data_IF_533654831130
#
_entry.id   IF_533654831130
#
_cell.length_a   1.000
_cell.length_b   1.000
_cell.length_c   1.000
_cell.angle_alpha   90.00
_cell.angle_beta   90.00
_cell.angle_gamma   90.00
#
_symmetry.space_group_name_H-M   'P 1'
#
loop_
_entity.id
_entity.type
_entity.pdbx_description
1 polymer ?
#
# COMPACT_ATOMS: atom_id res chain seq x y z
N UNK A 1 15.70 -0.69 -10.09
CA UNK A 1 16.44 0.40 -10.96
C UNK A 1 15.83 0.54 -12.70
N UNK A 2 15.24 -0.76 -13.04
CA UNK A 2 14.51 -0.84 -13.98
C UNK A 2 13.19 0.09 -14.40
N UNK A 3 12.76 0.28 -12.92
CA UNK A 3 11.62 1.21 -13.12
C UNK A 3 11.69 2.67 -13.09
N UNK A 4 12.81 3.07 -12.81
CA UNK A 4 13.16 4.44 -12.98
C UNK A 4 12.83 5.53 -13.72
N UNK A 5 12.85 5.09 -14.90
CA UNK A 5 11.62 5.33 -16.45
C UNK A 5 10.58 6.07 -16.36
N UNK A 6 9.95 4.81 -15.95
CA UNK A 6 8.91 4.96 -15.32
C UNK A 6 7.96 5.43 -14.21
N UNK A 7 9.05 5.95 -13.48
CA UNK A 7 8.85 7.09 -12.04
C UNK A 7 8.83 8.52 -12.49
N UNK A 8 9.66 8.20 -13.49
CA UNK A 8 9.90 9.76 -14.48
C UNK A 8 9.04 10.18 -15.52
N UNK A 9 8.45 9.79 -16.07
CA UNK A 9 7.85 9.55 -16.99
C UNK A 9 6.14 10.20 -16.68
N UNK A 10 6.07 9.13 -15.70
CA UNK A 10 4.46 9.24 -15.46
C UNK A 10 3.34 10.35 -14.42
N UNK A 11 4.60 11.06 -13.69
CA UNK A 11 4.47 12.67 -13.41
C UNK A 11 4.27 13.68 -14.52
N UNK A 12 5.13 13.79 -15.61
CA UNK A 12 5.10 14.70 -16.53
C UNK A 12 3.93 14.33 -17.53
N UNK A 13 3.14 12.92 -17.30
CA UNK A 13 2.11 12.64 -18.17
C UNK A 13 1.02 13.03 -17.70
N UNK A 14 0.81 12.59 -16.27
CA UNK A 14 -0.31 12.78 -15.34
C UNK A 14 -0.42 14.41 -14.41
N UNK A 15 0.76 15.18 -15.21
CA UNK A 15 0.95 16.89 -14.68
C UNK A 15 -0.28 17.55 -15.15
N UNK A 16 -0.74 17.39 -16.34
CA UNK A 16 -1.33 18.14 -16.88
C UNK A 16 -3.18 17.34 -16.46
N UNK A 17 -2.97 16.30 -15.71
CA UNK A 17 -4.27 15.76 -15.62
C UNK A 17 -4.45 16.01 -14.15
N UNK A 18 -3.15 16.08 -13.19
CA UNK A 18 -3.24 16.59 -11.80
C UNK A 18 -3.10 17.81 -11.67
N UNK A 19 -2.63 18.94 -12.55
CA UNK A 19 -3.17 20.65 -12.06
C UNK A 19 -4.19 21.18 -12.22
N UNK A 20 -5.39 20.27 -12.54
CA UNK A 20 -6.39 20.96 -12.26
C UNK A 20 -7.05 21.33 -10.86
N UNK A 21 -8.62 21.75 -10.28
CA UNK A 21 -8.48 22.35 -9.24
C UNK A 21 -8.90 21.17 -8.13
N UNK A 22 -8.97 20.35 -8.76
CA UNK A 22 -9.42 19.31 -7.61
C UNK A 22 -8.65 17.64 -7.79
N UNK A 23 -7.24 18.14 -7.22
CA UNK A 23 -6.48 16.83 -7.34
C UNK A 23 -6.46 15.56 -6.78
N UNK A 24 -7.23 15.90 -6.03
CA UNK A 24 -7.94 14.56 -4.75
C UNK A 24 -8.95 13.53 -5.36
N UNK A 25 -9.57 14.57 -6.06
CA UNK A 25 -10.65 13.72 -6.89
C UNK A 25 -10.19 12.47 -7.94
N UNK A 26 -8.75 12.75 -8.65
CA UNK A 26 -8.06 11.86 -9.50
C UNK A 26 -7.76 10.66 -8.26
N UNK A 27 -7.03 11.00 -7.20
CA UNK A 27 -7.14 9.79 -5.82
C UNK A 27 -8.04 9.54 -5.84
N UNK A 28 -9.34 9.76 -5.82
CA UNK A 28 -10.68 9.09 -5.13
C UNK A 28 -10.81 8.26 -6.37
N UNK A 29 -10.63 7.98 -7.58
CA UNK A 29 -10.71 7.44 -8.48
C UNK A 29 -9.99 6.39 -8.70
N UNK A 30 -8.64 6.85 -8.35
CA UNK A 30 -7.54 5.89 -8.74
C UNK A 30 -7.01 4.73 -7.68
N UNK A 31 -8.01 4.98 -6.39
CA UNK A 31 -8.08 4.05 -5.40
C UNK A 31 -8.22 2.74 -4.91
N UNK A 32 -9.76 2.95 -5.81
CA UNK A 32 -10.29 1.71 -5.86
C UNK A 32 -9.80 0.68 -6.44
N UNK A 33 -9.44 1.59 -7.86
CA UNK A 33 -8.51 0.36 -8.95
C UNK A 33 -7.42 -0.17 -7.88
N UNK A 34 -6.79 0.66 -7.41
CA UNK A 34 -5.23 0.18 -6.61
C UNK A 34 -5.94 -1.07 -5.96
N UNK A 35 -6.64 -0.37 -5.26
CA UNK A 35 -7.39 -1.83 -3.84
C UNK A 35 -7.81 -3.04 -4.39
N UNK A 36 -8.65 -2.87 -5.92
CA UNK A 36 -8.84 -3.87 -6.33
C UNK A 36 -7.75 -5.18 -7.46
N UNK A 37 -6.50 -3.89 -7.98
CA UNK A 37 -5.64 -4.89 -8.31
C UNK A 37 -4.98 -5.47 -7.22
N UNK A 38 -4.44 -5.00 -5.76
CA UNK A 38 -4.04 -5.78 -5.08
C UNK A 38 -4.68 -6.68 -5.03
N UNK A 39 -5.80 -7.54 -5.04
CA UNK A 39 -6.37 -8.69 -4.59
C UNK A 39 -6.01 -9.49 -5.64
N UNK A 40 -5.81 -8.65 -7.17
CA UNK A 40 -5.37 -9.66 -8.50
C UNK A 40 -3.83 -10.14 -8.10
N UNK A 41 -3.15 -9.05 -7.76
CA UNK A 41 -1.84 -9.44 -7.52
C UNK A 41 -1.55 -10.30 -6.06
N UNK A 42 -2.11 -10.79 -5.09
CA UNK A 42 -2.58 -11.71 -4.28
C UNK A 42 -3.03 -12.93 -5.38
N UNK A 43 -3.82 -13.12 -5.98
CA UNK A 43 -3.94 -14.03 -6.65
C UNK A 43 -2.99 -14.79 -7.57
N UNK A 44 -2.16 -14.00 -7.98
CA UNK A 44 -1.25 -14.31 -8.92
C UNK A 44 0.46 -15.14 -8.06
N UNK A 45 0.36 -14.55 -6.87
CA UNK A 45 1.01 -15.26 -6.29
C UNK A 45 0.74 -16.30 -5.47
N UNK A 46 -0.79 -16.75 -5.86
CA UNK A 46 -1.54 -17.77 -5.29
C UNK A 46 -1.06 -18.81 -6.48
N UNK A 47 -1.13 -18.77 -7.35
CA UNK A 47 -1.01 -19.22 -8.39
C UNK A 47 0.46 -19.62 -9.27
N UNK A 48 1.40 -18.86 -8.83
CA UNK A 48 2.93 -19.14 -8.90
C UNK A 48 3.39 -20.48 -8.24
N UNK A 49 3.17 -21.26 -7.35
CA UNK A 49 3.70 -22.40 -7.05
C UNK A 49 3.00 -23.68 -8.25
N UNK A 50 1.66 -23.16 -8.31
CA UNK A 50 1.21 -24.11 -10.12
C UNK A 50 2.09 -24.08 -11.23
N UNK A 51 2.60 -23.23 -11.15
CA UNK A 51 2.98 -22.40 -12.80
C UNK A 51 4.76 -22.77 -12.57
N UNK A 52 5.48 -23.31 -11.34
CA UNK A 52 6.38 -24.28 -11.19
C UNK A 52 6.47 -25.14 -12.08
N UNK A 53 7.48 -25.09 -13.03
CA UNK A 53 7.84 -26.14 -14.13
C UNK A 53 9.27 -26.79 -13.57
N UNK A 54 10.01 -28.02 -13.09
CA UNK A 54 11.24 -28.44 -13.06
C UNK A 54 12.08 -27.72 -12.08
N UNK A 55 11.46 -26.89 -10.87
CA UNK A 55 12.06 -26.05 -10.04
C UNK A 55 12.82 -24.59 -10.56
N UNK A 56 11.99 -24.68 -12.10
CA UNK A 56 12.02 -23.33 -13.02
C UNK A 56 11.37 -22.17 -13.16
N UNK A 57 11.48 -20.86 -13.15
CA UNK A 57 10.50 -20.08 -13.16
C UNK A 57 10.75 -19.98 -15.09
N UNK A 58 9.74 -20.13 -15.72
CA UNK A 58 10.04 -20.04 -17.33
C UNK A 58 10.40 -18.69 -17.57
N UNK A 59 10.71 -18.31 -18.42
CA UNK A 59 11.05 -16.83 -19.20
C UNK A 59 9.54 -15.73 -18.87
N UNK A 60 8.85 -16.50 -19.36
CA UNK A 60 7.40 -15.82 -19.41
C UNK A 60 6.65 -15.04 -18.26
N UNK A 61 7.00 -16.22 -17.01
CA UNK A 61 6.63 -15.60 -16.19
C UNK A 61 7.25 -14.25 -15.43
N UNK A 62 8.54 -14.03 -15.82
CA UNK A 62 8.96 -12.94 -14.95
C UNK A 62 8.99 -11.65 -16.08
N UNK A 63 8.13 -12.02 -17.39
CA UNK A 63 7.61 -11.01 -18.30
C UNK A 63 6.66 -10.26 -17.82
N UNK A 64 5.66 -11.33 -17.39
CA UNK A 64 4.18 -11.18 -16.80
C UNK A 64 4.35 -10.73 -15.26
N UNK A 65 5.46 -10.87 -14.42
CA UNK A 65 5.28 -10.17 -12.87
C UNK A 65 5.77 -8.88 -13.02
N UNK A 66 6.85 -8.58 -14.05
CA UNK A 66 7.33 -7.29 -14.43
C UNK A 66 6.14 -6.65 -15.02
N UNK A 67 5.40 -7.14 -15.72
CA UNK A 67 3.86 -6.37 -16.29
C UNK A 67 2.77 -6.15 -15.49
N UNK A 68 2.53 -6.93 -14.32
CA UNK A 68 1.83 -6.78 -13.36
C UNK A 68 2.15 -5.80 -12.24
N UNK A 69 3.75 -5.88 -12.09
CA UNK A 69 4.30 -4.78 -11.08
C UNK A 69 4.30 -3.22 -11.49
N UNK A 70 4.43 -3.20 -13.27
CA UNK A 70 4.63 -2.18 -13.47
C UNK A 70 3.30 -1.48 -13.80
N UNK A 71 1.90 -2.13 -14.16
CA UNK A 71 0.66 -2.00 -14.28
C UNK A 71 0.25 -1.40 -12.38
N UNK A 72 0.55 -1.65 -11.43
CA UNK A 72 0.42 -1.50 -10.33
C UNK A 72 1.52 -0.53 -9.42
N UNK A 73 2.54 -0.30 -10.25
CA UNK A 73 3.83 1.10 -9.59
C UNK A 73 2.90 2.07 -10.64
N UNK A 74 2.15 2.27 -11.83
CA UNK A 74 1.29 2.81 -12.57
C UNK A 74 0.24 3.84 -11.55
N UNK A 75 -0.64 3.06 -10.41
CA UNK A 75 -1.42 3.43 -10.08
C UNK A 75 -0.95 3.95 -8.55
N UNK A 76 0.15 3.54 -8.10
CA UNK A 76 0.52 4.32 -6.45
C UNK A 76 1.03 5.30 -7.19
N UNK A 77 2.00 5.38 -8.02
CA UNK A 77 2.66 6.87 -8.83
C UNK A 77 1.83 7.79 -8.47
N UNK A 78 0.50 7.59 -9.44
CA UNK A 78 -1.28 8.90 -9.56
C UNK A 78 -1.21 9.01 -8.31
N UNK A 79 -1.65 8.37 -7.42
CA UNK A 79 -2.01 8.43 -5.87
C UNK A 79 -0.80 9.82 -5.42
N UNK A 80 0.43 9.15 -5.29
CA UNK A 80 1.63 10.39 -5.21
C UNK A 80 1.65 11.54 -5.26
N UNK A 81 1.59 11.34 -7.08
CA UNK A 81 1.59 12.77 -7.41
C UNK A 81 0.10 13.57 -7.08
N UNK A 82 -0.82 12.94 -6.40
CA UNK A 82 -2.23 13.91 -6.60
C UNK A 82 -2.15 14.44 -5.34
N UNK A 83 -0.85 13.67 -4.26
CA UNK A 83 -1.35 13.65 -3.19
C UNK A 83 0.22 15.34 -2.90
N UNK A 84 0.76 14.99 -3.60
CA UNK A 84 1.78 15.93 -3.39
C UNK A 84 1.72 17.47 -4.17
N UNK A 85 0.60 17.40 -5.12
CA UNK A 85 0.05 18.27 -5.94
C UNK A 85 -0.89 18.94 -4.41
N UNK A 86 -1.78 18.32 -3.65
CA UNK A 86 -2.64 18.85 -2.83
C UNK A 86 -1.57 19.33 -1.54
N UNK A 87 -0.94 18.73 -1.52
CA UNK A 87 0.01 19.41 -0.55
C UNK A 87 0.77 21.05 -0.57
N UNK A 88 1.44 20.71 -2.10
CA UNK A 88 1.93 21.74 -2.82
C UNK A 88 0.55 23.38 -2.89
N UNK A 89 -0.52 23.00 -3.01
CA UNK A 89 -1.56 23.96 -3.18
C UNK A 89 -2.04 24.53 -1.74
N UNK A 90 -2.09 23.62 -1.07
CA UNK A 90 -2.70 23.89 0.96
C UNK A 90 -1.43 24.31 1.54
N UNK A 91 0.08 24.48 1.46
CA UNK A 91 1.27 24.49 2.16
C UNK A 91 0.85 26.72 2.02
N UNK A 92 0.58 27.10 2.66
CA UNK A 92 1.01 28.80 2.51
C UNK A 92 1.96 28.71 2.26
N UNK A 93 2.55 30.03 1.32
CA UNK A 93 3.65 30.70 0.84
C UNK A 93 4.31 31.36 1.48
N UNK A 94 4.00 31.71 2.75
CA UNK A 94 5.29 32.29 3.71
C UNK A 94 5.74 31.01 5.03
N UNK A 95 5.42 29.70 4.85
CA UNK A 95 5.47 28.85 5.49
C UNK A 95 5.71 27.36 4.86
N UNK A 96 5.78 27.43 3.80
CA UNK A 96 5.16 26.68 2.66
C UNK A 96 6.31 25.43 2.75
N UNK A 97 7.15 25.52 2.74
CA UNK A 97 8.52 24.64 3.36
C UNK A 97 8.27 23.88 4.73
N UNK A 98 7.67 24.33 5.42
CA UNK A 98 7.16 23.57 7.01
C UNK A 98 6.21 22.51 6.74
N UNK A 99 5.15 23.19 6.25
CA UNK A 99 3.78 22.36 6.10
C UNK A 99 4.24 21.47 5.12
N UNK A 100 4.93 21.29 3.72
CA UNK A 100 5.23 20.50 2.99
C UNK A 100 6.18 19.56 3.38
N UNK A 101 6.89 19.41 4.83
CA UNK A 101 8.29 18.77 5.39
C UNK A 101 7.31 18.06 5.98
N UNK A 102 6.65 18.59 7.22
CA UNK A 102 5.37 18.04 8.15
C UNK A 102 4.35 17.42 7.56
N UNK A 103 3.61 17.17 6.21
CA UNK A 103 2.85 16.63 5.33
C UNK A 103 3.65 15.31 5.38
N UNK A 104 4.42 15.59 4.42
CA UNK A 104 5.84 14.93 3.97
C UNK A 104 6.27 13.64 5.15
N UNK A 105 6.23 13.89 6.35
CA UNK A 105 6.57 13.18 7.69
C UNK A 105 5.16 12.67 7.50
N UNK A 106 4.08 12.99 8.14
CA UNK A 106 2.70 12.44 8.27
C UNK A 106 2.37 11.38 7.12
N UNK A 107 3.10 11.24 6.13
CA UNK A 107 2.66 10.64 5.01
C UNK A 107 3.63 9.16 5.23
N UNK A 108 4.71 9.88 5.17
CA UNK A 108 5.85 8.66 5.44
C UNK A 108 6.09 7.71 6.91
N UNK A 109 5.21 8.49 7.70
CA UNK A 109 4.93 7.87 8.60
C UNK A 109 3.87 6.75 8.70
N UNK A 110 2.86 7.63 8.47
CA UNK A 110 1.82 6.80 7.60
C UNK A 110 1.64 5.47 6.83
N UNK A 111 2.75 5.91 6.15
CA UNK A 111 2.65 4.53 5.06
C UNK A 111 3.86 3.59 5.91
N UNK A 112 4.76 3.85 6.59
CA UNK A 112 5.30 2.91 7.57
C UNK A 112 4.94 1.62 8.71
N UNK A 113 4.07 2.72 9.35
CA UNK A 113 4.00 1.25 10.35
C UNK A 113 2.53 0.25 10.19
N UNK A 114 1.75 0.53 9.00
CA UNK A 114 1.15 -0.62 8.73
C UNK A 114 1.81 -1.77 8.23
N UNK A 115 2.39 -1.53 7.42
CA UNK A 115 3.57 -2.85 7.09
C UNK A 115 4.28 -3.16 8.08
N UNK A 116 5.02 -2.79 9.27
CA UNK A 116 5.23 -3.41 10.66
C UNK A 116 4.44 -3.84 11.01
N UNK A 117 3.18 -3.77 11.30
CA UNK A 117 2.42 -4.04 12.01
C UNK A 117 1.49 -5.48 10.85
N UNK A 118 1.66 -5.28 10.30
CA UNK A 118 1.11 -6.67 9.48
C UNK A 118 1.81 -7.51 9.37
N UNK A 119 3.11 -7.37 8.83
CA UNK A 119 4.59 -8.03 9.71
C UNK A 119 4.51 -9.05 10.40
N UNK A 120 3.46 -8.57 11.75
CA UNK A 120 3.78 -8.87 13.02
C UNK A 120 2.36 -9.79 13.19
N UNK A 121 1.16 -9.50 12.48
CA UNK A 121 0.35 -10.32 12.55
C UNK A 121 0.46 -11.67 11.56
N UNK A 122 0.73 -11.15 10.57
CA UNK A 122 1.46 -12.46 9.79
C UNK A 122 1.32 -13.93 10.55
N UNK A 123 2.79 -14.31 11.29
CA UNK A 123 2.84 -15.39 11.65
C UNK A 123 1.80 -15.67 12.94
N UNK A 124 1.36 -14.55 13.86
CA UNK A 124 0.04 -15.04 14.36
C UNK A 124 -1.45 -15.73 13.65
N UNK A 125 -1.10 -15.48 12.92
CA UNK A 125 -2.65 -15.96 11.71
C UNK A 125 -1.88 -16.92 10.83
N UNK A 126 -0.98 -17.42 10.71
CA UNK A 126 -0.43 -18.66 9.86
C UNK A 126 -0.09 -19.52 10.50
N UNK A 127 -1.52 -20.75 10.12
CA UNK A 127 -1.54 -22.16 10.97
C UNK A 127 -1.22 -23.47 10.27
N UNK A 128 -0.01 -24.09 10.56
CA UNK A 128 0.60 -24.87 10.49
C UNK A 128 0.24 -26.48 10.87
N UNK A 129 0.73 -27.57 10.66
CA UNK A 129 0.45 -28.63 11.22
C UNK A 129 1.64 -30.10 10.38
N UNK A 130 1.99 -30.70 11.70
CA UNK A 130 3.10 -31.96 10.93
C UNK A 130 1.91 -32.94 10.54
N UNK A 131 2.37 -33.70 9.12
CA UNK A 131 1.93 -34.48 8.53
C UNK A 131 1.70 -35.68 9.31
N UNK A 132 2.62 -35.87 10.08
CA UNK A 132 2.71 -37.22 11.31
C UNK A 132 1.74 -37.42 12.55
N UNK A 133 1.92 -35.54 13.15
CA UNK A 133 0.92 -35.32 14.38
C UNK A 133 0.61 -34.30 14.26
N UNK A 134 -1.02 -34.52 13.98
CA UNK A 134 -1.46 -32.73 13.90
C UNK A 134 -1.58 -32.31 15.40
N UNK A 135 -0.98 -32.63 16.20
CA UNK A 135 -0.79 -31.87 17.52
C UNK A 135 0.57 -30.58 17.40
N UNK A 136 1.22 -31.30 16.35
CA UNK A 136 2.41 -30.87 16.80
C UNK A 136 2.13 -29.11 15.61
N UNK A 137 2.06 -27.76 15.68
CA UNK A 137 1.61 -26.74 15.34
C UNK A 137 2.89 -26.02 14.43
N UNK A 138 3.54 -26.69 14.04
CA UNK A 138 5.29 -26.45 13.37
C UNK A 138 5.68 -24.68 13.94
N UNK A 139 5.32 -24.46 14.70
CA UNK A 139 5.26 -22.61 15.35
C UNK A 139 6.66 -22.00 15.81
N UNK A 140 7.60 -22.67 15.95
CA UNK A 140 9.19 -22.52 16.97
C UNK A 140 9.64 -23.51 15.95
N UNK A 141 10.68 -23.29 15.60
CA UNK A 141 12.14 -24.54 15.41
C UNK A 141 12.41 -25.57 15.67
N UNK A 142 11.96 -25.63 17.31
CA UNK A 142 11.71 -26.79 17.65
C UNK A 142 10.90 -27.65 17.27
N UNK A 143 9.63 -27.46 17.46
CA UNK A 143 8.76 -28.16 16.90
C UNK A 143 8.53 -28.73 15.27
N UNK A 144 9.55 -28.01 14.86
CA UNK A 144 9.65 -28.04 13.32
C UNK A 144 10.68 -29.16 13.27
N UNK A 145 11.80 -29.31 13.74
CA UNK A 145 12.83 -30.23 13.74
C UNK A 145 12.45 -31.29 14.70
N UNK A 146 11.50 -31.48 15.44
CA UNK A 146 10.77 -33.07 16.04
C UNK A 146 9.61 -33.35 14.61
N UNK A 147 9.12 -32.32 13.56
CA UNK A 147 8.60 -32.60 13.10
C UNK A 147 9.36 -34.06 11.66
N UNK A 148 10.74 -33.22 11.35
CA UNK A 148 11.21 -33.46 10.38
C UNK A 148 11.96 -34.81 11.34
N UNK A 149 12.56 -34.86 12.41
CA UNK A 149 13.07 -35.81 12.88
C UNK A 149 11.77 -37.50 12.74
N UNK A 150 11.07 -36.72 12.95
CA UNK A 150 10.03 -37.92 12.82
C UNK A 150 9.26 -38.07 11.48
N UNK A 151 10.04 -37.82 10.28
CA UNK A 151 9.98 -37.89 8.74
C UNK A 151 9.01 -37.22 8.38
N UNK A 152 8.20 -36.36 9.18
CA UNK A 152 6.94 -35.55 8.84
C UNK A 152 7.12 -34.13 7.73
N UNK A 153 6.38 -33.69 6.97
CA UNK A 153 6.45 -32.35 6.56
C UNK A 153 5.75 -31.39 7.23
N UNK A 154 5.80 -30.33 7.73
CA UNK A 154 5.10 -29.03 8.03
C UNK A 154 4.37 -28.61 6.83
N UNK A 155 2.92 -28.68 7.03
CA UNK A 155 2.09 -28.21 6.18
C UNK A 155 1.44 -27.29 6.71
N UNK A 156 1.69 -25.70 6.06
CA UNK A 156 0.65 -24.81 6.22
C UNK A 156 -0.59 -24.82 5.35
N UNK A 157 -2.10 -24.94 6.10
CA UNK A 157 -3.44 -25.16 5.94
C UNK A 157 -3.62 -23.85 5.21
N UNK A 158 -3.24 -22.94 6.32
CA UNK A 158 -3.62 -21.40 6.26
C UNK A 158 -2.83 -20.43 6.41
N UNK A 159 -2.46 -19.81 5.10
CA UNK A 159 -1.40 -18.91 4.97
C UNK A 159 -1.69 -17.51 5.51
N UNK A 160 -1.41 -16.82 6.62
CA UNK A 160 -1.79 -15.57 7.05
C UNK A 160 -1.71 -14.09 6.34
N UNK A 161 -0.62 -14.08 5.33
CA UNK A 161 -1.19 -13.69 4.08
C UNK A 161 -2.05 -13.19 3.54
N UNK A 162 -2.93 -14.19 3.11
CA UNK A 162 -3.63 -14.63 2.14
C UNK A 162 -5.45 -13.77 3.49
N UNK A 163 -5.36 -14.05 4.10
CA UNK A 163 -6.20 -13.48 5.60
C UNK A 163 -5.93 -12.52 5.57
N UNK A 164 -4.83 -11.73 6.24
CA UNK A 164 -4.78 -10.45 6.12
C UNK A 164 -4.53 -9.31 5.18
N UNK A 165 -4.23 -9.84 3.52
CA UNK A 165 -4.78 -9.44 2.71
C UNK A 165 -6.37 -8.76 2.41
N UNK A 166 -7.29 -10.05 3.46
CA UNK A 166 -8.64 -9.86 3.18
C UNK A 166 -8.58 -8.79 4.21
N UNK A 167 -8.43 -9.29 5.37
CA UNK A 167 -9.09 -7.93 6.59
C UNK A 167 -8.57 -6.54 5.97
N UNK A 168 -7.08 -6.39 5.61
CA UNK A 168 -6.62 -5.16 4.84
C UNK A 168 -7.70 -4.12 3.92
N UNK A 169 -8.48 -5.18 2.71
CA UNK A 169 -8.59 -5.02 1.91
C UNK A 169 -10.30 -4.17 2.33
N UNK A 170 -11.33 -5.02 2.96
CA UNK A 170 -11.93 -4.70 3.99
C UNK A 170 -11.85 -3.66 4.58
N UNK A 171 -11.10 -3.24 5.55
CA UNK A 171 -10.43 -1.67 6.08
C UNK A 171 -10.21 -0.75 5.25
N UNK A 172 -9.67 -0.90 3.94
CA UNK A 172 -9.37 0.07 2.96
C UNK A 172 -10.71 0.27 2.22
N UNK A 173 -11.62 -0.24 1.93
CA UNK A 173 -13.10 -0.33 1.82
C UNK A 173 -14.19 0.86 2.56
N UNK A 174 -13.74 0.35 3.93
CA UNK A 174 -14.51 0.97 5.21
C UNK A 174 -13.11 2.73 5.26
N UNK A 175 -12.32 2.92 4.78
CA UNK A 175 -11.87 3.98 5.07
C UNK A 175 -11.60 4.65 3.42
N UNK A 176 -12.12 4.09 2.46
CA UNK A 176 -12.58 4.37 1.64
C UNK A 176 -14.16 5.38 1.69
N UNK A 177 -14.78 4.91 2.03
CA UNK A 177 -16.50 5.33 2.69
C UNK A 177 -16.13 6.77 3.46
N UNK A 178 -15.35 6.18 4.21
CA UNK A 178 -15.11 7.79 5.59
C UNK A 178 -14.38 8.72 4.94
N UNK A 179 -12.79 8.13 4.35
CA UNK A 179 -11.93 9.21 3.96
C UNK A 179 -12.36 10.01 2.19
N UNK A 180 -13.02 9.23 1.96
CA UNK A 180 -13.43 9.94 0.78
C UNK A 180 -14.27 11.17 0.88
N UNK A 181 -15.32 11.27 1.79
CA UNK A 181 -16.16 12.59 2.64
C UNK A 181 -14.84 13.52 3.05
N UNK A 182 -14.13 13.20 4.07
CA UNK A 182 -13.24 13.89 4.81
C UNK A 182 -12.17 14.73 3.51
N UNK A 183 -11.69 14.07 2.60
CA UNK A 183 -10.97 14.41 1.39
C UNK A 183 -11.65 15.46 0.79
N UNK A 184 -12.95 15.49 0.41
CA UNK A 184 -13.79 16.41 -0.58
C UNK A 184 -13.90 17.90 0.53
N UNK A 185 -14.47 17.20 1.94
CA UNK A 185 -14.44 18.22 2.78
C UNK A 185 -13.01 19.15 2.78
N UNK A 186 -11.86 18.54 3.00
CA UNK A 186 -10.77 19.36 3.22
C UNK A 186 -10.07 20.04 1.74
N UNK A 187 -10.60 19.49 0.76
CA UNK A 187 -10.23 20.05 -0.81
C UNK A 187 -11.12 21.29 -0.94
N UNK A 188 -12.77 21.43 -0.30
CA UNK A 188 -13.29 22.22 -0.82
C UNK A 188 -13.38 23.36 0.34
N UNK A 189 -12.54 23.30 1.38
CA UNK A 189 -11.98 24.57 1.65
C UNK A 189 -11.17 26.12 1.02
N UNK A 190 -11.86 26.79 1.61
CA UNK A 190 -11.30 28.41 1.14
C UNK A 190 -9.40 28.41 1.52
N UNK A 191 -8.44 28.71 0.22
CA UNK A 191 -7.24 28.27 0.67
C UNK A 191 -6.82 29.62 1.86
N UNK A 192 -7.94 30.80 2.43
CA UNK A 192 -7.78 31.18 3.15
C UNK A 192 -8.04 30.61 4.78
N UNK A 193 -8.29 29.59 4.76
CA UNK A 193 -8.76 28.90 6.20
C UNK A 193 -7.58 28.08 6.44
N UNK A 194 -6.45 27.40 5.30
CA UNK A 194 -5.07 26.97 5.33
C UNK A 194 -4.10 27.91 5.53
N UNK A 195 -4.33 29.67 5.49
CA UNK A 195 -3.09 30.42 5.25
C UNK A 195 -3.12 30.77 7.06
N UNK A 196 -1.31 31.21 7.89
CA UNK A 196 -1.73 31.33 8.90
C UNK A 196 -2.25 33.31 8.77
N UNK A 197 -3.03 33.19 9.73
CA UNK A 197 -3.64 35.27 9.67
C UNK A 197 -2.65 35.69 10.36
N UNK A 198 -1.87 36.63 9.27
CA UNK A 198 -1.42 37.51 10.38
C UNK A 198 -2.22 38.65 11.06
N UNK A 199 -3.77 39.14 10.46
CA UNK A 199 -4.40 40.27 11.23
C UNK A 199 -4.86 39.34 12.58
N UNK A 200 -4.69 37.95 13.23
CA UNK A 200 -5.41 37.34 14.20
C UNK A 200 -4.37 37.73 15.23
N UNK A 201 -4.73 38.83 16.41
CA UNK A 201 -4.20 39.24 17.77
C UNK A 201 -4.04 38.04 18.08
N UNK A 202 -4.31 36.98 18.30
CA UNK A 202 -3.89 35.48 19.05
C UNK A 202 -2.38 35.29 18.10
N UNK A 203 -2.23 35.11 17.34
CA UNK A 203 -1.46 34.34 15.92
C UNK A 203 0.27 35.85 16.38
N UNK A 204 0.08 36.65 17.18
CA UNK A 204 1.25 37.68 17.31
C UNK A 204 1.54 37.51 19.39
N UNK A 205 1.75 36.82 19.61
CA UNK A 205 2.07 36.24 21.30
C UNK A 205 3.10 35.42 20.84
#
# INVERSE_FOLDING_TARGET
>A
MCMLPLKITLPVLLAKYVVGETPMDVFNKVYPCRLAFNLVTAGFVWVTPHLMVKHHFPTYYYGLLVLIYGVYQVWLFSMFVTQMAFYARVSDPAFGGTYMTLLNTLTNLGGSWPRTLVLLFVDGLTFKYCSNDTKNVCSNPDLVKVCEDGYGLCHSYVDGYYVLVGICTVIGLLWMGWGRRTIQDLQGRDLTDWKVNANNPKDQK
#
